data_IF_226376113946
#
_entry.id   IF_226376113946
#
_cell.length_a   1.000
_cell.length_b   1.000
_cell.length_c   1.000
_cell.angle_alpha   90.00
_cell.angle_beta   90.00
_cell.angle_gamma   90.00
#
_symmetry.space_group_name_H-M   'P 1'
#
loop_
_entity.id
_entity.type
_entity.pdbx_description
1 polymer ?
#
# COMPACT_ATOMS: atom_id res chain seq x y z
N UNK A 1 -23.56 -16.96 -10.46
CA UNK A 1 -23.74 -15.43 -10.29
C UNK A 1 -22.10 -15.57 -8.87
N UNK A 2 -22.06 -16.28 -8.37
CA UNK A 2 -20.81 -16.94 -7.66
C UNK A 2 -19.75 -16.63 -8.43
N UNK A 3 -19.29 -16.89 -9.87
CA UNK A 3 -17.97 -16.75 -10.52
C UNK A 3 -18.04 -15.24 -10.86
N UNK A 4 -18.73 -14.70 -11.11
CA UNK A 4 -18.56 -13.33 -11.69
C UNK A 4 -18.31 -12.60 -10.46
N UNK A 5 -18.73 -12.40 -9.02
CA UNK A 5 -18.12 -11.77 -8.17
C UNK A 5 -16.92 -12.04 -7.74
N UNK A 6 -16.74 -13.53 -7.83
CA UNK A 6 -14.77 -13.42 -8.19
C UNK A 6 -14.11 -12.98 -8.95
N UNK A 7 -14.68 -12.94 -9.97
CA UNK A 7 -13.48 -12.21 -11.30
C UNK A 7 -13.86 -10.77 -11.46
N UNK A 8 -15.12 -10.37 -10.66
CA UNK A 8 -14.89 -8.65 -10.33
C UNK A 8 -13.54 -8.31 -9.34
N UNK A 9 -13.85 -9.17 -8.17
CA UNK A 9 -12.59 -9.24 -7.24
C UNK A 9 -11.52 -8.84 -7.35
N UNK A 10 -11.07 -9.91 -8.40
CA UNK A 10 -9.53 -9.66 -8.99
C UNK A 10 -8.92 -8.83 -10.15
N UNK A 11 -10.21 -8.86 -10.39
CA UNK A 11 -9.86 -6.82 -11.63
C UNK A 11 -9.69 -5.79 -10.66
N UNK A 12 -10.34 -5.42 -9.62
CA UNK A 12 -10.74 -3.91 -8.77
C UNK A 12 -9.73 -4.50 -7.58
N UNK A 13 -9.20 -5.64 -7.37
CA UNK A 13 -7.95 -5.79 -6.69
C UNK A 13 -6.49 -5.23 -7.59
N UNK A 14 -6.68 -6.16 -8.97
CA UNK A 14 -5.73 -5.99 -9.70
C UNK A 14 -5.38 -4.17 -9.89
N UNK A 15 -6.12 -3.76 -10.54
CA UNK A 15 -6.74 -2.65 -10.76
C UNK A 15 -5.97 -0.81 -9.62
N UNK A 16 -6.36 -1.91 -8.09
CA UNK A 16 -5.54 -1.21 -6.72
C UNK A 16 -4.39 -1.05 -7.11
N UNK A 17 -3.62 -2.65 -7.19
CA UNK A 17 -2.15 -3.15 -7.20
C UNK A 17 -1.64 -2.20 -8.10
N UNK A 18 -2.14 -1.81 -9.41
CA UNK A 18 -1.47 -1.37 -10.81
C UNK A 18 -1.64 0.06 -10.35
N UNK A 19 -2.26 0.58 -9.58
CA UNK A 19 -2.64 2.04 -9.18
C UNK A 19 -1.48 2.46 -8.45
N UNK A 20 -1.46 1.60 -7.30
CA UNK A 20 0.04 2.20 -6.33
C UNK A 20 1.28 2.01 -6.61
N UNK A 21 1.25 0.83 -7.73
CA UNK A 21 2.73 0.62 -8.23
C UNK A 21 2.90 2.24 -9.19
N UNK A 22 1.58 1.94 -9.90
CA UNK A 22 2.45 3.95 -10.63
C UNK A 22 2.41 4.87 -10.15
N UNK A 23 1.52 5.05 -8.79
CA UNK A 23 1.74 5.83 -7.84
C UNK A 23 3.27 6.03 -7.26
N UNK A 24 3.79 4.39 -6.65
CA UNK A 24 5.20 4.40 -5.90
C UNK A 24 6.24 5.06 -7.45
N UNK A 25 5.81 4.45 -8.55
CA UNK A 25 6.51 4.56 -10.15
C UNK A 25 7.25 6.38 -10.48
N UNK A 26 5.92 6.78 -10.16
CA UNK A 26 5.87 8.03 -10.57
C UNK A 26 5.11 8.77 -9.88
N UNK A 27 5.37 8.93 -8.58
CA UNK A 27 5.42 9.72 -6.88
C UNK A 27 4.74 11.74 -7.69
N UNK A 28 5.68 12.17 -8.49
CA UNK A 28 5.43 13.71 -8.79
C UNK A 28 4.21 13.51 -9.65
N UNK A 29 3.72 12.66 -10.43
CA UNK A 29 2.59 12.37 -11.00
C UNK A 29 1.52 12.74 -10.03
N UNK A 30 1.42 12.13 -8.89
CA UNK A 30 0.40 12.04 -7.92
C UNK A 30 0.26 13.01 -6.80
N UNK A 31 1.60 13.89 -6.53
CA UNK A 31 1.83 14.63 -5.82
C UNK A 31 2.73 14.15 -4.67
N UNK A 32 2.99 12.98 -4.93
CA UNK A 32 3.56 12.55 -3.59
C UNK A 32 5.04 12.90 -3.11
N UNK A 33 5.42 13.49 -2.67
CA UNK A 33 6.60 13.72 -2.12
C UNK A 33 7.59 12.61 -1.35
N UNK A 34 6.49 11.80 -0.27
CA UNK A 34 7.15 11.16 0.82
C UNK A 34 6.20 10.23 1.20
N UNK A 35 6.43 9.32 2.29
CA UNK A 35 5.91 8.25 2.61
C UNK A 35 4.50 8.66 2.83
N UNK A 36 4.15 9.72 4.09
CA UNK A 36 2.84 10.20 4.57
C UNK A 36 2.13 10.81 3.16
N UNK A 37 2.41 11.50 2.14
CA UNK A 37 1.81 11.96 1.25
C UNK A 37 1.30 10.11 0.39
N UNK A 38 2.10 9.24 0.55
CA UNK A 38 1.67 8.15 -0.14
C UNK A 38 0.82 7.95 0.91
N UNK A 39 0.66 7.43 1.81
CA UNK A 39 -0.17 6.97 2.89
C UNK A 39 -1.78 8.02 2.64
N UNK A 40 -1.66 9.08 2.81
CA UNK A 40 -2.83 9.97 2.10
C UNK A 40 -3.60 9.28 1.25
N UNK A 41 -2.57 9.30 -0.14
CA UNK A 41 -3.35 8.50 -1.53
C UNK A 41 -4.07 7.26 -1.31
N UNK A 42 -3.39 6.65 -0.34
CA UNK A 42 -4.21 5.14 0.13
C UNK A 42 -5.30 5.65 1.11
N UNK A 43 -5.70 6.50 1.78
CA UNK A 43 -6.50 6.84 2.80
C UNK A 43 -7.97 7.33 1.61
N UNK A 44 -7.67 8.12 0.57
CA UNK A 44 -7.97 8.64 0.16
C UNK A 44 -8.53 7.56 -1.15
N UNK A 45 -8.27 6.19 -1.42
CA UNK A 45 -8.60 5.93 -2.30
C UNK A 45 -9.84 4.99 -1.18
N UNK A 46 -9.37 4.40 -0.26
CA UNK A 46 -10.27 3.88 0.79
C UNK A 46 -11.47 4.62 0.98
N UNK A 47 -11.33 5.65 1.12
CA UNK A 47 -12.57 6.37 1.53
C UNK A 47 -13.60 6.80 0.10
N UNK A 48 -12.52 6.64 -0.92
CA UNK A 48 -13.56 6.74 -2.15
C UNK A 48 -14.50 4.99 -2.70
N UNK A 49 -13.64 3.97 -2.26
CA UNK A 49 -14.18 2.94 -1.69
C UNK A 49 -15.81 2.92 -0.54
N UNK A 50 -16.37 2.36 -1.69
CA UNK A 50 -17.66 2.04 -0.48
C UNK A 50 -17.34 1.13 0.63
N UNK A 51 -17.52 2.00 2.11
CA UNK A 51 -16.59 1.09 3.35
C UNK A 51 -17.50 -0.88 3.47
N UNK A 52 -18.60 -1.06 2.26
CA UNK A 52 -19.32 -2.26 2.07
C UNK A 52 -18.41 -3.00 1.45
N UNK A 53 -18.18 -2.84 0.36
CA UNK A 53 -17.66 -3.11 -0.85
C UNK A 53 -16.50 -4.14 -0.49
N UNK A 54 -16.32 -5.41 -1.65
CA UNK A 54 -15.37 -6.56 -1.61
C UNK A 54 -13.81 -6.04 -1.15
N UNK A 55 -13.65 -4.88 -2.81
CA UNK A 55 -12.49 -3.79 -2.87
C UNK A 55 -11.98 -3.03 -1.59
N UNK A 56 -13.04 -2.58 -0.53
CA UNK A 56 -12.35 -1.72 0.78
C UNK A 56 -11.86 -3.05 1.62
N UNK A 57 -12.13 -3.92 1.69
CA UNK A 57 -11.79 -4.64 3.00
C UNK A 57 -10.23 -5.63 1.96
N UNK A 58 -10.14 -5.62 0.51
CA UNK A 58 -9.06 -6.46 0.13
C UNK A 58 -8.09 -5.48 0.14
N UNK A 59 -8.01 -4.23 0.23
CA UNK A 59 -7.74 -2.83 0.17
C UNK A 59 -7.10 -3.32 1.86
N UNK A 60 -7.60 -2.87 2.74
CA UNK A 60 -7.26 -2.97 4.44
C UNK A 60 -6.61 -4.27 4.52
N UNK A 61 -6.97 -5.68 3.90
CA UNK A 61 -5.96 -6.68 4.37
C UNK A 61 -4.66 -6.37 3.71
N UNK A 62 -4.53 -5.66 2.05
CA UNK A 62 -2.97 -5.44 1.55
C UNK A 62 -2.26 -4.74 2.56
N UNK A 63 -2.63 -3.32 3.02
CA UNK A 63 -1.82 -2.86 3.81
C UNK A 63 -2.00 -3.24 5.09
N UNK A 64 -2.70 -4.24 5.75
CA UNK A 64 -2.37 -4.98 7.14
C UNK A 64 -1.50 -6.03 7.08
N UNK A 65 -1.27 -6.78 6.01
CA UNK A 65 -0.16 -7.74 5.72
C UNK A 65 1.32 -7.02 5.67
N UNK A 66 1.10 -5.80 4.80
CA UNK A 66 2.26 -4.58 4.38
C UNK A 66 2.50 -4.20 5.22
N UNK A 67 2.10 -3.83 6.45
CA UNK A 67 2.57 -3.58 7.59
C UNK A 67 2.98 -4.20 8.77
N UNK A 68 2.26 -5.58 8.87
CA UNK A 68 3.11 -6.33 9.22
C UNK A 68 4.71 -7.12 9.10
N UNK A 69 5.02 -7.01 7.43
CA UNK A 69 5.39 -7.20 6.46
C UNK A 69 6.83 -6.10 7.28
N UNK A 70 6.72 -4.95 7.15
CA UNK A 70 7.38 -3.50 7.55
C UNK A 70 7.88 -3.83 8.67
N UNK A 71 6.71 -4.12 9.59
CA UNK A 71 7.38 -3.91 10.85
C UNK A 71 8.16 -5.31 11.37
N UNK A 72 7.81 -6.82 11.03
CA UNK A 72 8.51 -7.41 10.73
C UNK A 72 10.37 -7.23 10.12
N UNK A 73 10.47 -6.41 9.34
CA UNK A 73 11.71 -5.97 8.42
C UNK A 73 12.62 -5.12 9.70
N UNK A 74 11.86 -4.55 10.55
CA UNK A 74 12.59 -3.84 11.60
C UNK A 74 12.47 -4.54 13.08
N UNK A 75 12.43 -6.25 12.87
CA UNK A 75 12.13 -6.50 13.93
C UNK A 75 11.34 -6.01 15.31
N UNK A 76 9.89 -5.17 14.89
CA UNK A 76 9.34 -4.71 15.80
C UNK A 76 8.07 -5.32 16.81
N UNK A 77 8.00 -5.63 17.72
CA UNK A 77 7.19 -6.14 18.58
C UNK A 77 5.89 -5.56 18.79
N UNK A 78 5.81 -4.27 18.50
CA UNK A 78 4.41 -3.48 18.93
C UNK A 78 3.98 -3.58 17.33
N UNK A 79 3.09 -3.38 17.24
CA UNK A 79 1.95 -3.15 15.94
C UNK A 79 2.28 -1.72 15.20
N UNK A 80 3.40 -1.28 14.63
CA UNK A 80 3.58 0.17 14.03
C UNK A 80 3.25 0.24 12.85
N UNK A 81 2.42 1.43 12.59
CA UNK A 81 2.03 2.36 11.59
C UNK A 81 3.44 1.95 10.67
N UNK A 82 3.42 1.53 9.14
CA UNK A 82 4.72 1.53 8.41
C UNK A 82 4.73 2.70 7.80
N UNK A 83 4.22 3.71 7.78
CA UNK A 83 4.41 5.06 7.05
C UNK A 83 5.44 5.94 7.93
N UNK A 84 4.84 5.24 9.79
CA UNK A 84 5.71 6.29 10.89
C UNK A 84 7.18 5.41 10.55
N UNK A 85 7.31 4.29 10.49
CA UNK A 85 8.57 3.21 10.84
C UNK A 85 9.24 3.74 9.52
N UNK A 86 8.88 3.62 8.59
CA UNK A 86 9.33 4.02 7.06
C UNK A 86 9.92 5.60 7.17
N UNK A 87 9.28 6.59 7.95
CA UNK A 87 9.59 8.07 8.37
C UNK A 87 10.98 7.63 9.03
N UNK A 88 10.57 7.25 10.27
CA UNK A 88 11.83 7.21 11.15
C UNK A 88 13.18 6.35 10.93
N UNK A 89 13.10 5.65 10.18
CA UNK A 89 14.35 4.75 9.76
C UNK A 89 15.00 5.95 8.23
N UNK A 90 14.46 7.14 8.10
CA UNK A 90 15.34 7.07 6.26
C UNK A 90 15.36 8.69 6.95
N UNK A 91 16.41 9.23 5.89
CA UNK A 91 17.01 10.53 6.46
C UNK A 91 16.28 11.70 6.04
N UNK A 92 15.59 11.53 4.56
CA UNK A 92 15.05 12.42 4.18
C UNK A 92 13.40 11.73 3.08
N UNK A 93 13.00 12.92 2.62
CA UNK A 93 11.74 12.28 1.95
C UNK A 93 12.34 11.68 0.55
N UNK A 94 13.09 11.89 -0.26
CA UNK A 94 13.48 11.17 -1.16
C UNK A 94 13.74 9.59 -0.79
N UNK A 95 14.73 9.22 0.25
CA UNK A 95 15.02 8.15 0.83
C UNK A 95 13.81 7.16 1.40
N UNK A 96 12.68 8.11 1.66
CA UNK A 96 11.29 7.43 2.30
C UNK A 96 10.62 7.08 1.38
N UNK A 97 10.27 7.71 -0.23
CA UNK A 97 9.86 7.09 -1.44
C UNK A 97 10.54 5.87 -1.95
N UNK A 98 11.97 5.81 -1.90
CA UNK A 98 12.75 4.89 -2.33
C UNK A 98 12.38 3.40 -2.02
N UNK A 99 12.46 3.69 -0.29
CA UNK A 99 12.83 2.82 0.60
C UNK A 99 11.17 1.96 0.72
N UNK A 100 10.05 2.67 0.27
CA UNK A 100 8.66 2.17 0.12
C UNK A 100 8.75 1.87 -1.16
N UNK A 101 8.81 1.77 -2.38
CA UNK A 101 9.31 1.62 -3.99
C UNK A 101 9.90 0.09 -3.27
N UNK A 102 10.80 -0.02 -2.93
CA UNK A 102 11.36 -0.84 -2.74
C UNK A 102 11.16 -2.21 -2.05
N UNK A 103 9.95 -1.74 -1.18
CA UNK A 103 9.54 -2.75 0.12
C UNK A 103 8.06 -3.10 -0.39
N UNK A 104 7.22 -2.48 -1.04
CA UNK A 104 6.40 -2.66 -1.99
C UNK A 104 6.40 -3.51 -2.77
N UNK A 105 7.59 -3.93 -3.39
CA UNK A 105 7.33 -4.44 -4.73
C UNK A 105 8.37 -5.84 -4.22
N UNK A 106 9.16 -5.64 -3.07
CA UNK A 106 9.88 -6.83 -2.37
C UNK A 106 8.71 -7.09 -2.03
N UNK A 107 7.34 -6.79 -1.62
CA UNK A 107 6.04 -7.58 -0.98
C UNK A 107 5.23 -8.06 -1.62
N UNK A 108 4.97 -7.51 -3.29
CA UNK A 108 4.18 -7.59 -4.07
C UNK A 108 4.41 -8.70 -4.67
N UNK A 109 6.06 -9.27 -4.92
CA UNK A 109 6.61 -10.33 -5.31
C UNK A 109 6.10 -11.63 -4.78
N UNK A 110 6.47 -11.19 -3.54
CA UNK A 110 5.98 -12.14 -2.36
C UNK A 110 4.72 -12.59 -2.60
N UNK A 111 3.83 -12.29 -2.60
CA UNK A 111 2.85 -12.48 -3.27
C UNK A 111 2.13 -13.78 -4.07
N UNK A 112 3.26 -13.56 -5.09
CA UNK A 112 2.65 -13.99 -6.32
C UNK A 112 3.43 -15.47 -5.98
#
# INVERSE_FOLDING_TARGET
>A
MQKKLTDIMNEDFERFINFIQAVVERPGMFFVNNVEDFSLVILGYRAACSNHSQSYEAVNDFFNNFKGFINKHYGMSEDLDWARLIRFHCVNDFTTLEFLKRKLNEFIAGMV
#
